data_IF_882550464441
#
_entry.id   IF_882550464441
#
_cell.length_a   1.000
_cell.length_b   1.000
_cell.length_c   1.000
_cell.angle_alpha   90.00
_cell.angle_beta   90.00
_cell.angle_gamma   90.00
#
_symmetry.space_group_name_H-M   'P 1'
#
loop_
_entity.id
_entity.type
_entity.pdbx_description
1 polymer ?
#
# COMPACT_ATOMS: atom_id res chain seq x y z
N UNK A 1 -16.61 -2.36 4.29
CA UNK A 1 -15.57 -1.89 3.67
C UNK A 1 -14.09 -2.49 4.55
N UNK A 2 -13.52 -3.27 3.69
CA UNK A 2 -12.28 -3.56 4.25
C UNK A 2 -11.27 -2.51 3.64
N UNK A 3 -10.18 -2.24 5.01
CA UNK A 3 -9.56 -1.45 4.45
C UNK A 3 -8.38 -1.77 3.55
N UNK A 4 -7.31 -3.08 3.25
CA UNK A 4 -6.93 -3.22 2.51
C UNK A 4 -7.06 -2.89 0.93
N UNK A 5 -8.56 -3.43 -0.08
CA UNK A 5 -9.28 -2.98 -0.76
C UNK A 5 -9.37 -1.29 -1.17
N UNK A 6 -9.62 -0.68 -0.37
CA UNK A 6 -9.49 1.09 -0.17
C UNK A 6 -8.23 1.45 -1.34
N UNK A 7 -7.12 0.88 -0.72
CA UNK A 7 -5.60 1.42 -1.60
C UNK A 7 -5.67 0.58 -2.91
N UNK A 8 -6.34 -0.34 -3.02
CA UNK A 8 -6.40 -0.99 -4.58
C UNK A 8 -7.42 -0.76 -5.40
N UNK A 9 -8.49 -0.14 -4.92
CA UNK A 9 -9.34 0.24 -5.72
C UNK A 9 -9.01 2.09 -6.05
N UNK A 10 -8.67 2.82 -5.23
CA UNK A 10 -7.93 4.38 -5.45
C UNK A 10 -6.93 4.22 -6.24
N UNK A 11 -5.64 2.93 -6.46
CA UNK A 11 -4.54 2.41 -7.14
C UNK A 11 -5.33 2.38 -9.03
N UNK A 12 -6.26 2.04 -9.00
CA UNK A 12 -6.69 1.57 -10.00
C UNK A 12 -6.59 0.21 -10.52
N UNK A 13 -6.01 -1.10 -9.36
CA UNK A 13 -5.39 -2.24 -9.46
C UNK A 13 -4.33 -2.24 -9.19
N UNK A 14 -3.17 -1.01 -8.82
CA UNK A 14 -1.80 -0.91 -8.91
C UNK A 14 -1.37 -0.81 -7.90
N UNK A 15 -1.70 -1.81 -6.61
CA UNK A 15 -0.81 -1.53 -5.50
C UNK A 15 0.50 -0.97 -5.31
N UNK A 16 1.41 -1.67 -6.13
CA UNK A 16 2.74 -1.59 -6.21
C UNK A 16 3.19 -0.15 -6.22
N UNK A 17 2.51 0.82 -7.02
CA UNK A 17 2.88 2.23 -7.28
C UNK A 17 2.35 3.34 -5.61
N UNK A 18 1.49 2.65 -4.60
CA UNK A 18 1.55 3.42 -3.97
C UNK A 18 2.51 3.30 -2.63
N UNK A 19 3.41 4.68 -2.81
CA UNK A 19 4.54 5.01 -1.77
C UNK A 19 4.00 5.36 -1.00
N UNK A 20 4.86 5.11 0.31
CA UNK A 20 4.70 6.19 1.51
C UNK A 20 4.41 7.48 1.59
N UNK A 21 4.77 8.17 0.83
CA UNK A 21 4.64 9.61 0.88
C UNK A 21 3.30 9.67 0.08
N UNK A 22 2.78 9.01 -1.14
CA UNK A 22 1.62 9.25 -1.47
C UNK A 22 0.29 8.97 -0.01
N UNK A 23 0.54 7.81 0.80
CA UNK A 23 -0.21 7.67 1.51
C UNK A 23 -0.40 8.63 2.37
N UNK A 24 0.71 9.24 3.25
CA UNK A 24 0.99 10.42 4.14
C UNK A 24 0.32 11.64 2.97
N UNK A 25 -0.12 12.04 1.76
CA UNK A 25 -0.13 12.92 1.70
C UNK A 25 -2.18 12.78 1.35
N UNK A 26 -2.37 10.87 1.25
CA UNK A 26 -4.16 11.19 1.05
C UNK A 26 -5.01 10.78 2.57
N UNK A 27 -4.26 10.18 3.21
CA UNK A 27 -4.67 9.29 4.65
C UNK A 27 -5.61 10.35 5.12
N UNK A 28 -6.33 10.25 5.87
CA UNK A 28 -7.33 10.70 6.48
C UNK A 28 -8.30 11.89 5.70
N UNK A 29 -8.27 11.85 4.50
CA UNK A 29 -8.87 12.49 3.86
C UNK A 29 -10.29 12.09 2.84
N UNK A 30 -11.35 12.82 2.91
CA UNK A 30 -12.90 12.29 2.26
C UNK A 30 -12.81 13.53 1.28
N UNK A 31 -12.31 13.25 0.09
CA UNK A 31 -12.40 13.95 -1.32
C UNK A 31 -13.75 14.30 -2.01
N UNK A 32 -14.59 13.31 -1.63
CA UNK A 32 -15.95 13.33 -2.30
C UNK A 32 -16.81 14.13 -0.95
N UNK A 33 -16.60 13.87 0.05
CA UNK A 33 -17.45 14.70 1.08
C UNK A 33 -16.85 16.21 1.33
N UNK A 34 -15.91 16.14 1.53
CA UNK A 34 -15.14 17.57 2.14
C UNK A 34 -14.44 18.21 0.64
N UNK A 35 -14.81 19.62 0.64
CA UNK A 35 -14.44 20.27 -0.50
C UNK A 35 -12.64 20.50 -0.07
N UNK A 36 -12.45 20.99 1.22
CA UNK A 36 -10.63 21.33 1.36
C UNK A 36 -10.45 19.89 0.91
N UNK A 37 -10.41 19.39 1.30
CA UNK A 37 -9.95 17.60 1.22
C UNK A 37 -9.91 17.43 -0.58
N UNK A 38 -10.52 17.70 -1.20
CA UNK A 38 -11.07 17.86 -2.24
C UNK A 38 -10.08 18.02 -3.05
N UNK A 39 -9.60 19.45 -2.95
CA UNK A 39 -8.96 20.78 -3.44
C UNK A 39 -7.45 20.43 -2.78
N UNK A 40 -7.00 19.54 -1.53
CA UNK A 40 -5.91 19.16 -1.34
C UNK A 40 -5.15 17.94 -2.22
N UNK A 41 -6.13 17.19 -2.28
CA UNK A 41 -5.76 15.66 -3.08
C UNK A 41 -5.88 16.03 -4.99
N UNK A 42 -6.28 17.37 -4.98
CA UNK A 42 -5.91 17.73 -6.35
C UNK A 42 -4.71 18.47 -6.50
N UNK A 43 -4.18 19.39 -5.87
CA UNK A 43 -2.86 19.79 -5.24
C UNK A 43 -2.16 18.72 -5.23
N UNK A 44 -2.04 17.65 -5.24
CA UNK A 44 -1.28 16.64 -4.62
C UNK A 44 -1.01 15.04 -5.78
N UNK A 45 -2.27 15.94 -6.83
CA UNK A 45 -2.12 15.09 -8.09
C UNK A 45 -1.14 15.99 -9.01
N UNK A 46 -1.76 17.57 -8.82
CA UNK A 46 -1.20 18.93 -10.06
C UNK A 46 0.51 19.02 -9.88
N UNK A 47 0.72 19.01 -8.48
CA UNK A 47 2.48 19.09 -8.25
C UNK A 47 3.06 17.73 -8.55
N UNK A 48 2.35 16.89 -8.94
CA UNK A 48 3.25 15.63 -9.17
C UNK A 48 3.73 14.69 -7.92
N UNK A 49 3.33 14.97 -6.37
CA UNK A 49 3.29 13.99 -5.37
C UNK A 49 3.02 12.93 -5.19
N UNK A 50 1.49 13.23 -5.28
CA UNK A 50 0.50 11.89 -4.95
C UNK A 50 1.42 11.03 -6.80
N UNK A 51 1.39 9.88 -6.25
CA UNK A 51 1.58 8.60 -7.43
C UNK A 51 2.80 8.72 -8.46
N UNK A 52 3.80 9.24 -7.04
CA UNK A 52 5.39 9.71 -8.55
C UNK A 52 5.90 8.39 -8.96
N UNK A 53 5.84 7.23 -8.65
CA UNK A 53 6.22 6.51 -9.50
C UNK A 53 4.79 5.69 -10.93
N UNK A 54 4.05 6.88 -10.92
CA UNK A 54 2.91 6.36 -12.61
C UNK A 54 3.46 7.63 -13.53
N UNK A 55 4.07 7.31 -14.42
CA UNK A 55 4.71 8.21 -15.50
C UNK A 55 3.47 8.67 -16.58
N UNK A 56 2.65 6.79 -16.81
CA UNK A 56 1.45 7.00 -17.68
C UNK A 56 0.08 8.28 -17.32
N UNK A 57 0.02 9.21 -17.95
CA UNK A 57 -0.67 10.48 -17.88
C UNK A 57 -2.42 10.19 -18.27
N UNK A 58 -2.45 8.78 -18.93
CA UNK A 58 -3.86 8.00 -18.69
C UNK A 58 -3.98 7.28 -17.40
N UNK A 59 -3.35 6.53 -17.20
CA UNK A 59 -3.05 5.94 -15.71
C UNK A 59 -3.23 6.70 -14.38
N UNK A 60 -2.79 7.57 -14.36
CA UNK A 60 -2.98 9.12 -13.18
C UNK A 60 -3.79 9.77 -13.61
N UNK A 61 -4.44 9.97 -14.71
CA UNK A 61 -5.66 10.64 -14.88
C UNK A 61 -7.26 9.45 -14.14
N UNK A 62 -6.82 8.32 -14.10
CA UNK A 62 -7.58 7.31 -13.73
C UNK A 62 -7.74 7.43 -12.23
N UNK A 63 -6.52 7.08 -11.79
CA UNK A 63 -6.24 7.54 -10.06
C UNK A 63 -6.65 8.86 -9.63
N UNK A 64 -6.36 9.85 -10.14
CA UNK A 64 -6.91 11.05 -9.77
C UNK A 64 -8.34 11.00 -9.98
N UNK A 65 -9.13 10.59 -10.85
CA UNK A 65 -10.84 10.15 -10.69
C UNK A 65 -10.87 9.62 -9.45
N UNK A 66 -10.81 8.25 -9.82
CA UNK A 66 -10.79 7.43 -8.67
C UNK A 66 -10.63 7.56 -7.29
N UNK A 67 -9.12 8.15 -6.65
CA UNK A 67 -9.34 9.14 -5.35
C UNK A 67 -10.34 10.13 -5.21
N UNK A 68 -10.64 10.74 -6.05
CA UNK A 68 -11.30 12.21 -5.90
C UNK A 68 -13.13 11.50 -5.74
N UNK A 69 -13.41 9.95 -6.81
CA UNK A 69 -14.78 9.94 -6.53
C UNK A 69 -14.72 8.51 -5.01
N UNK A 70 -13.85 8.15 -4.61
CA UNK A 70 -13.70 7.92 -3.15
C UNK A 70 -14.67 8.24 -2.21
N UNK A 71 -15.94 7.35 -1.34
CA UNK A 71 -16.83 7.16 -0.83
C UNK A 71 -16.49 7.37 1.07
N UNK A 72 -15.67 8.32 1.25
CA UNK A 72 -15.15 7.69 2.76
C UNK A 72 -13.89 8.45 2.81
N UNK A 73 -13.48 8.34 4.21
CA UNK A 73 -12.25 8.39 4.50
C UNK A 73 -11.29 7.70 4.12
N UNK A 74 -9.77 7.80 3.83
CA UNK A 74 -8.73 7.18 2.88
C UNK A 74 -8.04 6.85 3.94
N UNK A 75 -7.77 6.01 4.50
CA UNK A 75 -7.18 4.52 5.44
C UNK A 75 -5.62 5.05 5.71
N UNK A 76 -5.18 5.36 6.91
CA UNK A 76 -3.79 5.80 7.00
C UNK A 76 -2.71 4.66 6.46
N UNK A 77 -1.74 4.65 6.80
CA UNK A 77 -0.58 3.47 6.16
C UNK A 77 -0.75 2.75 7.63
N UNK A 78 -0.75 3.54 8.28
CA UNK A 78 -0.92 2.08 10.03
C UNK A 78 -1.91 1.27 9.48
N UNK A 79 -3.19 1.88 9.23
CA UNK A 79 -4.44 0.68 8.82
C UNK A 79 -4.03 0.16 7.90
N UNK A 80 -3.69 0.43 7.02
CA UNK A 80 -3.23 -0.43 5.51
C UNK A 80 -2.04 -1.33 6.03
N UNK A 81 -0.72 -1.16 6.92
CA UNK A 81 0.41 -1.95 7.18
C UNK A 81 -0.75 -2.86 8.14
N UNK A 82 -1.57 -2.77 8.57
CA UNK A 82 -2.09 -3.64 10.23
C UNK A 82 -3.13 -4.46 9.12
N UNK A 83 -3.58 -4.61 8.10
CA UNK A 83 -4.25 -5.34 6.92
C UNK A 83 -3.31 -5.91 6.00
N UNK A 84 -1.98 -5.52 5.22
CA UNK A 84 -0.70 -6.29 4.74
C UNK A 84 -0.37 -7.40 5.99
N UNK A 85 -0.34 -7.25 6.95
CA UNK A 85 0.20 -8.11 7.86
C UNK A 85 -0.69 -9.49 7.54
N UNK A 86 -2.26 -9.63 7.06
CA UNK A 86 -2.42 -10.59 6.83
C UNK A 86 -2.18 -11.02 5.86
N UNK A 87 -2.02 -10.62 4.85
CA UNK A 87 -1.64 -10.59 3.35
C UNK A 87 -0.23 -11.12 3.09
N UNK A 88 0.87 -10.77 4.04
CA UNK A 88 2.60 -11.45 4.14
C UNK A 88 1.96 -12.83 5.07
N UNK A 89 1.41 -12.90 6.13
CA UNK A 89 0.93 -14.36 6.71
C UNK A 89 0.38 -15.22 4.85
N UNK A 90 -0.79 -15.06 5.10
CA UNK A 90 -1.66 -15.83 3.73
C UNK A 90 -0.58 -16.12 2.41
N UNK A 91 0.56 -15.32 1.69
CA UNK A 91 1.42 -15.55 0.78
C UNK A 91 2.64 -16.53 1.65
N UNK A 92 2.94 -16.51 2.85
CA UNK A 92 3.80 -17.43 3.39
C UNK A 92 3.76 -18.87 3.50
N UNK A 93 2.11 -18.54 3.97
CA UNK A 93 1.16 -19.99 4.23
C UNK A 93 1.60 -20.65 2.49
N UNK A 94 0.86 -19.99 1.75
CA UNK A 94 0.74 -20.63 0.03
C UNK A 94 2.24 -20.98 -0.09
N UNK A 95 3.37 -19.71 -0.19
CA UNK A 95 4.53 -20.42 -0.68
C UNK A 95 5.11 -21.64 0.36
N UNK A 96 4.94 -21.74 1.62
CA UNK A 96 4.82 -22.98 2.39
C UNK A 96 4.27 -24.07 1.90
N UNK A 97 3.04 -24.31 1.28
CA UNK A 97 2.45 -25.04 0.59
C UNK A 97 2.66 -25.41 -0.57
N UNK A 98 3.23 -24.73 -1.20
CA UNK A 98 3.51 -24.86 -3.01
C UNK A 98 4.95 -25.10 -2.62
N UNK A 99 6.27 -24.74 -1.73
CA UNK A 99 7.40 -25.06 -2.26
C UNK A 99 8.11 -25.53 -0.69
N UNK A 100 7.60 -26.51 0.04
CA UNK A 100 8.11 -27.09 1.18
C UNK A 100 9.25 -26.80 1.45
N UNK A 101 10.47 -27.65 0.31
CA UNK A 101 11.25 -27.55 0.30
C UNK A 101 12.68 -26.08 0.09
N UNK A 102 11.99 -24.97 0.09
CA UNK A 102 12.49 -23.79 0.05
C UNK A 102 12.50 -23.33 1.79
N UNK A 103 11.66 -23.46 2.50
CA UNK A 103 11.49 -23.33 3.58
C UNK A 103 13.29 -23.45 4.38
N UNK A 104 13.48 -24.61 4.25
CA UNK A 104 14.55 -25.26 4.86
C UNK A 104 15.59 -24.22 5.07
N UNK A 105 16.02 -23.67 4.03
CA UNK A 105 17.29 -23.05 3.67
C UNK A 105 17.12 -21.51 4.58
N UNK A 106 16.04 -20.77 4.74
CA UNK A 106 15.72 -19.92 5.60
C UNK A 106 15.87 -19.92 7.41
N UNK A 107 15.84 -21.18 7.85
CA UNK A 107 15.60 -21.56 8.85
C UNK A 107 17.26 -21.77 9.40
N UNK A 108 18.05 -22.32 8.67
CA UNK A 108 20.05 -22.02 8.72
C UNK A 108 20.50 -20.84 9.17
N UNK A 109 20.33 -19.90 8.29
CA UNK A 109 20.57 -18.70 8.19
C UNK A 109 20.29 -17.78 9.78
N UNK A 110 19.02 -18.48 10.44
CA UNK A 110 18.66 -17.31 12.01
C UNK A 110 19.48 -18.51 12.96
N UNK A 111 20.11 -19.15 12.92
CA UNK A 111 21.05 -20.19 14.09
C UNK A 111 22.76 -19.38 13.72
N UNK A 112 22.79 -19.17 12.79
CA UNK A 112 23.62 -18.46 12.22
C UNK A 112 24.14 -17.15 13.01
N UNK A 113 23.09 -16.42 12.70
CA UNK A 113 23.58 -14.77 13.70
C UNK A 113 23.24 -15.16 14.94
N UNK A 114 22.36 -16.10 15.64
CA UNK A 114 22.20 -15.91 17.34
C UNK A 114 23.65 -16.51 17.83
N UNK A 115 24.49 -17.36 17.02
CA UNK A 115 25.80 -18.38 17.29
C UNK A 115 27.09 -17.10 17.45
N UNK A 116 26.52 -15.73 17.10
CA UNK A 116 27.86 -14.94 16.44
C UNK A 116 27.39 -13.87 17.97
N UNK A 117 26.58 -13.66 18.60
CA UNK A 117 26.16 -12.56 19.30
C UNK A 117 26.73 -13.54 20.80
N UNK A 118 27.58 -14.56 21.21
CA UNK A 118 27.29 -15.33 22.87
C UNK A 118 29.07 -15.58 22.39
N UNK A 119 29.88 -14.26 22.01
CA UNK A 119 31.34 -14.60 22.34
C UNK A 119 31.78 -13.05 22.48
#
# INVERSE_FOLDING_TARGET
MRIPNVWVDISCNHPAVVDIATVQLLEGRAPKLIKSDRRTVKEAFDSGKAFTRVQDAQLRAKMRKSVLQFRGVIPSLKSFHESMKYTSIGVTVVLNLMYPESTQRRSWKRWQTDEKNDR
#
